data_IF_907643295747
#
_entry.id   IF_907643295747
#
_cell.length_a   1.000
_cell.length_b   1.000
_cell.length_c   1.000
_cell.angle_alpha   90.00
_cell.angle_beta   90.00
_cell.angle_gamma   90.00
#
_symmetry.space_group_name_H-M   'P 1'
#
loop_
_entity.id
_entity.type
_entity.pdbx_description
1 polymer ?
#
# COMPACT_ATOMS: atom_id res chain seq x y z
N UNK A 1 -13.41 -0.33 -23.18
CA UNK A 1 -14.20 -0.73 -21.46
C UNK A 1 -13.19 -0.16 -20.89
N UNK A 2 -14.48 1.18 -20.34
CA UNK A 2 -13.55 2.12 -19.30
C UNK A 2 -12.75 2.01 -18.35
N UNK A 3 -13.20 0.52 -17.32
CA UNK A 3 -12.36 0.42 -16.65
C UNK A 3 -10.59 -0.67 -17.04
N UNK A 4 -10.17 -0.21 -17.99
CA UNK A 4 -8.85 -0.55 -18.70
C UNK A 4 -8.28 0.75 -18.53
N UNK A 5 -8.55 2.07 -18.50
CA UNK A 5 -8.17 3.21 -18.60
C UNK A 5 -7.95 3.66 -17.31
N UNK A 6 -6.85 4.42 -17.70
CA UNK A 6 -6.01 5.41 -16.27
C UNK A 6 -6.95 6.49 -16.10
N UNK A 7 -6.93 6.86 -14.72
CA UNK A 7 -7.37 8.40 -14.23
C UNK A 7 -8.98 8.09 -13.96
N UNK A 8 -9.27 9.23 -13.87
CA UNK A 8 -10.80 9.13 -13.32
C UNK A 8 -11.89 9.01 -14.69
N UNK A 9 -12.09 7.81 -14.65
CA UNK A 9 -13.46 7.79 -15.43
C UNK A 9 -14.30 6.39 -14.42
N UNK A 10 -15.26 6.28 -15.66
CA UNK A 10 -16.47 5.55 -14.43
C UNK A 10 -15.97 4.17 -14.22
N UNK A 11 -14.94 3.22 -15.00
CA UNK A 11 -14.75 1.94 -15.16
C UNK A 11 -14.03 1.66 -13.47
N UNK A 12 -12.58 2.67 -13.63
CA UNK A 12 -11.63 2.85 -12.61
C UNK A 12 -12.43 3.23 -11.37
N UNK A 13 -13.28 4.25 -11.12
CA UNK A 13 -13.71 4.79 -10.11
C UNK A 13 -14.95 3.41 -9.25
N UNK A 14 -15.74 2.97 -10.26
CA UNK A 14 -16.50 1.44 -9.54
C UNK A 14 -15.13 0.71 -9.00
N UNK A 15 -14.36 0.21 -9.81
CA UNK A 15 -13.74 -1.09 -9.18
C UNK A 15 -12.83 -0.31 -8.25
N UNK A 16 -11.99 1.11 -7.80
CA UNK A 16 -11.26 1.22 -7.15
C UNK A 16 -11.84 1.47 -5.70
N UNK A 17 -13.24 1.88 -5.67
CA UNK A 17 -14.32 2.30 -4.82
C UNK A 17 -14.45 0.82 -4.04
N UNK A 18 -14.62 -0.23 -5.01
CA UNK A 18 -15.27 -1.55 -4.50
C UNK A 18 -14.11 -2.31 -3.72
N UNK A 19 -12.40 -2.15 -4.40
CA UNK A 19 -11.34 -2.75 -3.91
C UNK A 19 -11.28 -2.04 -2.36
N UNK A 20 -11.29 -0.16 -2.16
CA UNK A 20 -11.37 0.60 -1.27
C UNK A 20 -12.49 -0.31 0.18
N UNK A 21 -13.71 -0.59 -0.39
CA UNK A 21 -14.41 -0.65 0.62
C UNK A 21 -13.67 -1.93 1.22
N UNK A 22 -13.63 -3.28 0.50
CA UNK A 22 -12.85 -4.30 0.79
C UNK A 22 -12.12 -4.18 1.91
N UNK A 23 -10.87 -3.77 1.61
CA UNK A 23 -9.76 -2.78 2.50
C UNK A 23 -9.89 -2.04 3.29
N UNK A 24 -11.15 -1.50 3.67
CA UNK A 24 -11.56 -0.62 5.30
C UNK A 24 -11.96 -2.03 5.93
N UNK A 25 -13.24 -2.55 5.14
CA UNK A 25 -13.90 -3.62 5.78
C UNK A 25 -12.98 -4.99 6.53
N UNK A 26 -12.03 -5.46 5.45
CA UNK A 26 -10.93 -6.18 6.32
C UNK A 26 -10.08 -5.98 7.17
N UNK A 27 -9.67 -4.81 6.73
CA UNK A 27 -8.30 -4.20 8.17
C UNK A 27 -8.86 -3.70 9.18
N UNK A 28 -10.57 -3.33 9.56
CA UNK A 28 -11.19 -3.08 10.87
C UNK A 28 -11.68 -4.42 11.41
N UNK A 29 -11.80 -5.61 10.20
CA UNK A 29 -11.88 -7.05 11.06
C UNK A 29 -10.97 -7.58 11.76
N UNK A 30 -10.04 -7.67 11.14
CA UNK A 30 -8.58 -8.47 10.82
C UNK A 30 -7.78 -7.58 12.43
N UNK A 31 -7.73 -6.56 12.54
CA UNK A 31 -7.24 -5.69 13.28
C UNK A 31 -5.61 -5.66 12.66
N UNK A 32 -5.51 -5.24 11.83
CA UNK A 32 -3.99 -5.38 10.55
C UNK A 32 -3.65 -4.11 10.77
N UNK A 33 -4.49 -2.71 10.70
CA UNK A 33 -3.86 -1.54 11.33
C UNK A 33 -4.49 -0.97 12.35
N UNK A 34 -3.77 0.49 13.10
CA UNK A 34 -4.81 1.25 13.91
C UNK A 34 -5.24 1.99 13.22
N UNK A 35 -6.76 2.86 14.09
CA UNK A 35 -7.51 3.59 13.76
C UNK A 35 -6.58 4.80 12.33
N UNK A 36 -5.81 5.09 12.85
CA UNK A 36 -4.76 6.05 12.05
C UNK A 36 -3.75 5.11 10.76
N UNK A 37 -3.63 3.90 10.91
CA UNK A 37 -2.77 3.75 9.82
C UNK A 37 -4.02 3.23 8.77
N UNK A 38 -5.32 2.54 9.00
CA UNK A 38 -6.70 2.72 8.08
C UNK A 38 -6.66 4.22 7.65
N UNK A 39 -7.16 5.23 8.25
CA UNK A 39 -6.65 6.12 7.63
C UNK A 39 -6.10 6.36 6.37
N UNK A 40 -4.94 6.87 6.89
CA UNK A 40 -3.61 7.08 6.30
C UNK A 40 -3.40 5.63 4.68
N UNK A 41 -4.03 4.37 4.66
CA UNK A 41 -4.35 3.56 3.59
C UNK A 41 -5.63 3.51 3.09
N UNK A 42 -6.48 4.37 3.57
CA UNK A 42 -7.46 5.04 2.63
C UNK A 42 -7.05 6.03 2.34
N UNK A 43 -6.59 7.23 2.63
CA UNK A 43 -6.00 8.49 1.95
C UNK A 43 -5.38 8.05 0.83
N UNK A 44 -3.97 6.98 0.87
CA UNK A 44 -3.16 6.27 -0.38
C UNK A 44 -3.76 5.56 -0.95
N UNK A 45 -4.43 4.95 -0.92
CA UNK A 45 -4.68 3.89 -1.69
C UNK A 45 -6.36 4.66 -2.16
N UNK A 46 -6.92 6.04 -1.84
CA UNK A 46 -7.34 6.55 -2.90
C UNK A 46 -6.95 7.28 -4.28
N UNK A 47 -5.61 7.60 -3.51
CA UNK A 47 -4.91 8.62 -4.43
C UNK A 47 -4.29 7.68 -5.83
N UNK A 48 -3.92 6.64 -5.15
CA UNK A 48 -3.14 5.78 -6.10
C UNK A 48 -4.34 5.04 -6.86
N UNK A 49 -5.57 4.43 -6.52
CA UNK A 49 -6.45 3.67 -7.39
C UNK A 49 -7.31 5.03 -8.48
N UNK A 50 -7.50 6.14 -7.97
CA UNK A 50 -8.17 7.30 -8.76
C UNK A 50 -7.83 8.09 -9.75
N UNK A 51 -6.38 8.12 -9.77
CA UNK A 51 -5.29 9.55 -10.10
C UNK A 51 -4.49 8.24 -10.82
N UNK A 52 -3.87 7.40 -10.66
CA UNK A 52 -3.34 6.09 -11.31
C UNK A 52 -4.69 5.30 -11.95
N UNK A 53 -4.33 4.20 -11.73
CA UNK A 53 -5.54 3.03 -11.89
C UNK A 53 -5.69 1.98 -11.24
N UNK A 54 -6.63 1.30 -10.70
CA UNK A 54 -7.40 0.13 -10.09
C UNK A 54 -6.73 -0.35 -9.58
N UNK A 55 -5.56 -1.49 -10.86
CA UNK A 55 -4.30 -2.16 -10.88
C UNK A 55 -3.06 -1.81 -9.95
N UNK A 56 -2.91 -0.26 -10.19
CA UNK A 56 -1.62 -0.28 -9.20
C UNK A 56 -2.09 -0.35 -7.51
N UNK A 57 -3.46 0.21 -7.71
CA UNK A 57 -3.91 -0.08 -5.94
C UNK A 57 -3.43 -1.82 -5.61
N UNK A 58 -4.09 -2.99 -6.33
CA UNK A 58 -3.63 -4.04 -6.41
C UNK A 58 -2.24 -4.16 -5.88
N UNK A 59 -1.02 -3.63 -6.87
CA UNK A 59 0.17 -3.97 -6.70
C UNK A 59 0.91 -3.31 -5.15
N UNK A 60 0.10 -2.16 -4.73
CA UNK A 60 0.35 -1.73 -3.34
C UNK A 60 -0.40 -2.79 -2.77
N UNK A 61 -1.37 -2.67 -2.58
CA UNK A 61 -2.40 -3.44 -1.56
C UNK A 61 -1.20 -5.27 -1.52
N UNK A 62 -0.63 -6.10 -2.74
CA UNK A 62 -0.25 -7.25 -2.03
C UNK A 62 1.04 -6.73 -1.48
N UNK A 63 1.57 -5.77 -1.82
CA UNK A 63 2.79 -5.10 -0.85
C UNK A 63 2.59 -5.18 0.49
N UNK A 64 1.47 -4.12 0.79
CA UNK A 64 1.08 -3.95 2.50
C UNK A 64 0.53 -5.71 2.89
N UNK A 65 -0.05 -6.52 2.39
CA UNK A 65 -0.64 -7.82 2.84
C UNK A 65 0.73 -8.77 3.40
N UNK A 66 1.72 -8.93 1.92
CA UNK A 66 3.35 -9.51 2.11
C UNK A 66 4.06 -9.18 2.98
N UNK A 67 4.33 -7.59 3.40
CA UNK A 67 4.92 -6.78 4.16
C UNK A 67 4.54 -7.02 5.46
N UNK A 68 3.06 -6.92 5.83
CA UNK A 68 2.20 -7.35 7.18
C UNK A 68 2.71 -9.28 7.58
N UNK A 69 2.84 -10.06 6.48
CA UNK A 69 2.90 -11.52 6.44
C UNK A 69 4.83 -11.69 7.45
N UNK A 70 5.54 -10.22 6.43
CA UNK A 70 6.76 -10.35 6.97
C UNK A 70 7.12 -9.63 8.18
N UNK A 71 6.27 -9.06 8.61
CA UNK A 71 6.36 -8.32 9.78
C UNK A 71 6.00 -9.36 10.48
N UNK A 72 4.91 -10.26 10.91
CA UNK A 72 4.42 -11.51 11.85
C UNK A 72 5.06 -12.50 11.61
N UNK A 73 6.00 -12.64 10.79
CA UNK A 73 7.09 -14.13 10.73
C UNK A 73 7.75 -14.27 12.02
N UNK A 74 8.08 -15.43 12.42
CA UNK A 74 8.88 -15.37 13.75
C UNK A 74 8.64 -14.48 15.07
N UNK A 75 7.50 -13.63 15.18
CA UNK A 75 7.53 -12.33 15.79
C UNK A 75 8.15 -12.27 17.10
N UNK A 76 7.66 -13.59 17.68
CA UNK A 76 8.18 -14.24 19.40
C UNK A 76 9.49 -14.14 19.64
N UNK A 77 9.94 -14.36 18.24
CA UNK A 77 11.86 -14.78 17.96
C UNK A 77 12.18 -13.58 18.29
N UNK A 78 11.98 -12.74 17.11
CA UNK A 78 12.36 -11.28 17.24
C UNK A 78 12.23 -10.62 18.43
N UNK A 79 10.89 -10.57 18.93
CA UNK A 79 10.39 -9.94 20.48
C UNK A 79 11.36 -10.33 21.86
N UNK A 80 11.86 -11.73 21.54
CA UNK A 80 12.84 -12.11 22.71
C UNK A 80 14.29 -11.65 22.55
N UNK A 81 14.49 -11.27 21.23
CA UNK A 81 15.77 -10.66 21.16
C UNK A 81 15.60 -9.15 21.04
N UNK A 82 14.62 -8.24 21.41
CA UNK A 82 14.62 -6.90 21.50
C UNK A 82 14.63 -5.83 19.82
N UNK A 83 14.26 -7.68 18.93
CA UNK A 83 14.73 -6.82 17.52
C UNK A 83 13.11 -6.65 16.65
N UNK A 84 12.20 -6.78 17.27
CA UNK A 84 10.92 -6.54 16.93
C UNK A 84 10.69 -4.84 16.29
N UNK A 85 10.22 -4.69 15.70
CA UNK A 85 10.50 -3.53 14.53
C UNK A 85 9.09 -2.56 15.44
N UNK A 86 8.01 -3.56 15.86
CA UNK A 86 7.05 -3.13 16.45
C UNK A 86 6.71 -3.70 17.69
N UNK A 87 6.23 -2.83 19.05
CA UNK A 87 5.82 -3.67 20.02
C UNK A 87 5.03 -4.21 20.17
N UNK A 88 4.04 -4.57 19.20
CA UNK A 88 2.32 -5.57 18.91
C UNK A 88 2.65 -5.86 17.83
N UNK A 89 3.38 -5.49 16.94
CA UNK A 89 3.50 -6.37 15.60
C UNK A 89 2.77 -5.42 14.55
N UNK A 90 1.85 -4.35 14.82
CA UNK A 90 0.97 -3.36 14.07
C UNK A 90 2.23 -2.25 13.27
N UNK A 91 1.96 -1.84 12.10
CA UNK A 91 1.90 -0.89 11.53
C UNK A 91 1.18 0.13 11.75
N UNK A 92 2.27 1.11 12.14
CA UNK A 92 1.26 2.52 12.50
C UNK A 92 1.71 3.32 11.28
N UNK A 93 0.55 4.03 11.26
CA UNK A 93 0.17 5.56 10.04
C UNK A 93 1.56 5.84 9.33
N UNK A 94 2.32 6.06 10.26
CA UNK A 94 4.12 6.45 9.78
C UNK A 94 4.57 5.19 8.46
N UNK A 95 4.52 3.96 8.78
CA UNK A 95 5.19 3.25 7.79
C UNK A 95 4.08 3.13 6.61
N UNK A 96 2.77 3.10 6.55
CA UNK A 96 2.02 3.79 5.87
C UNK A 96 2.26 4.56 5.03
N UNK A 97 2.69 5.99 5.12
CA UNK A 97 3.14 7.33 4.49
C UNK A 97 4.62 6.85 4.02
N UNK A 98 5.65 6.38 4.70
CA UNK A 98 6.79 5.84 4.62
C UNK A 98 6.72 4.82 3.45
N UNK A 99 6.02 4.13 3.02
CA UNK A 99 6.63 3.25 1.98
C UNK A 99 5.10 3.66 0.73
N UNK A 100 3.89 4.50 1.26
CA UNK A 100 3.28 4.79 0.32
C UNK A 100 3.05 6.02 -0.47
N UNK A 101 3.76 6.71 0.67
CA UNK A 101 3.70 8.24 0.10
C UNK A 101 4.51 8.70 -1.14
N UNK A 102 5.28 7.93 -1.84
CA UNK A 102 6.06 7.81 -3.01
C UNK A 102 5.38 7.40 -4.06
N UNK A 103 4.77 6.52 -3.83
CA UNK A 103 3.39 5.63 -4.95
C UNK A 103 2.24 6.60 -5.13
N UNK A 104 2.19 7.46 -4.15
CA UNK A 104 0.79 8.13 -4.13
C UNK A 104 0.95 9.35 -5.24
N UNK A 105 2.60 10.34 -4.51
CA UNK A 105 3.30 11.50 -5.38
C UNK A 105 3.38 10.75 -6.88
N UNK A 106 4.13 9.82 -7.23
CA UNK A 106 4.09 9.51 -8.63
C UNK A 106 2.85 9.43 -9.67
N UNK A 107 1.76 8.75 -8.72
CA UNK A 107 0.39 8.56 -8.77
C UNK A 107 -0.38 9.41 -9.46
N UNK A 108 -0.35 11.09 -8.35
CA UNK A 108 -0.60 12.33 -8.87
C UNK A 108 0.11 12.65 -10.04
N UNK A 109 1.36 12.77 -9.76
CA UNK A 109 2.27 13.40 -11.11
C UNK A 109 1.83 12.84 -12.19
N UNK A 110 1.67 11.33 -12.14
CA UNK A 110 1.31 10.59 -13.69
C UNK A 110 0.19 11.38 -14.10
N UNK A 111 -1.10 11.72 -13.47
CA UNK A 111 -2.34 12.11 -13.69
C UNK A 111 -2.32 13.38 -14.03
N UNK A 112 -1.51 14.04 -13.45
CA UNK A 112 -1.03 15.81 -13.75
C UNK A 112 -0.48 15.94 -15.22
N UNK A 113 -0.03 15.08 -15.64
CA UNK A 113 0.38 15.40 -16.84
C UNK A 113 0.51 14.47 -17.89
N UNK A 114 -0.66 13.71 -17.70
CA UNK A 114 -1.50 12.18 -18.29
C UNK A 114 -0.34 11.28 -18.80
N UNK A 115 0.81 10.70 -18.04
CA UNK A 115 1.57 10.33 -18.44
C UNK A 115 1.68 8.92 -17.51
N UNK A 116 0.72 8.30 -17.79
CA UNK A 116 0.75 6.96 -16.94
C UNK A 116 1.33 6.00 -17.47
N UNK A 117 1.61 5.46 -18.55
CA UNK A 117 2.62 4.63 -18.60
C UNK A 117 3.67 4.89 -18.10
N UNK A 118 5.30 6.16 -18.20
CA UNK A 118 5.95 6.19 -17.22
C UNK A 118 5.34 5.92 -15.88
N UNK A 119 4.23 6.69 -15.32
CA UNK A 119 4.24 6.59 -14.20
C UNK A 119 3.99 5.24 -13.52
N UNK A 120 3.64 4.05 -14.39
CA UNK A 120 3.34 2.62 -13.69
C UNK A 120 4.60 2.23 -13.43
N UNK A 121 5.31 2.58 -14.33
CA UNK A 121 7.59 2.12 -14.35
C UNK A 121 7.66 2.84 -13.04
N UNK A 122 7.74 3.83 -12.71
CA UNK A 122 7.91 4.56 -11.78
C UNK A 122 7.57 4.12 -9.96
N UNK A 123 6.45 3.90 -10.36
CA UNK A 123 5.56 3.55 -9.58
C UNK A 123 5.94 2.49 -8.90
N UNK A 124 6.05 1.29 -9.95
CA UNK A 124 6.45 -0.23 -9.74
C UNK A 124 8.15 -0.28 -9.08
N UNK A 125 8.86 0.34 -9.65
CA UNK A 125 10.15 0.36 -8.98
C UNK A 125 9.79 1.21 -7.94
N UNK A 126 9.14 2.25 -7.36
CA UNK A 126 8.92 2.64 -5.81
C UNK A 126 8.18 1.63 -4.90
N UNK A 127 7.57 0.98 -5.06
CA UNK A 127 7.20 -0.21 -4.62
C UNK A 127 7.84 -1.40 -4.18
N UNK A 128 8.76 -1.70 -5.68
CA UNK A 128 10.16 -2.77 -5.23
C UNK A 128 10.78 -2.38 -4.25
N UNK A 129 10.91 -1.31 -4.01
CA UNK A 129 11.83 -0.60 -3.25
C UNK A 129 12.09 -0.49 -1.82
N UNK A 130 10.17 -0.30 -1.51
CA UNK A 130 9.18 -0.27 -0.30
C UNK A 130 9.86 -1.62 0.17
N UNK A 131 8.95 -2.69 -0.54
CA UNK A 131 9.54 -3.73 -0.26
C UNK A 131 10.59 -4.73 0.29
N UNK A 132 11.51 -4.57 -0.99
CA UNK A 132 12.60 -4.71 -0.67
C UNK A 132 13.36 -4.25 0.72
N UNK A 133 13.16 -3.12 0.80
CA UNK A 133 13.33 -2.37 2.64
C UNK A 133 12.64 -3.24 3.66
N UNK A 134 11.75 -3.49 3.49
CA UNK A 134 10.86 -3.39 4.41
C UNK A 134 11.30 -5.53 4.40
N UNK A 135 11.49 -6.04 2.91
CA UNK A 135 12.06 -7.86 3.99
C UNK A 135 12.80 -7.70 4.19
N UNK A 136 14.19 -6.95 3.93
CA UNK A 136 15.26 -6.86 4.51
C UNK A 136 15.27 -6.82 6.03
N UNK A 137 14.71 -5.64 6.34
CA UNK A 137 14.43 -5.59 7.75
C UNK A 137 14.00 -7.16 8.89
N UNK A 138 13.09 -7.33 8.27
CA UNK A 138 12.08 -8.28 8.97
C UNK A 138 12.20 -9.94 8.58
N UNK A 139 13.28 -10.01 7.38
CA UNK A 139 13.89 -11.59 7.17
C UNK A 139 15.35 -11.99 7.93
N UNK A 140 16.02 -9.75 7.87
CA UNK A 140 17.33 -9.87 8.27
C UNK A 140 18.30 -9.81 9.70
N UNK A 141 17.12 -9.90 10.56
CA UNK A 141 17.07 -10.45 11.95
C UNK A 141 16.99 -11.49 12.73
#
# INVERSE_FOLDING_TARGET
>A
MDYLLEGINQGNLIITSIVMLVLVISSTKARFLDTAGVAAAAFIGLLVGLLGHWSWLLILLSFLVFSHLATKWKFEEKKSRNMAESDDGHRGWVNVFANGGIPALIATIAFLNEEWEYGLWMFGAAVSVAAADTFASEFGC
#
